data_IF_319314904266
#
_entry.id   IF_319314904266
#
_cell.length_a   1.000
_cell.length_b   1.000
_cell.length_c   1.000
_cell.angle_alpha   90.00
_cell.angle_beta   90.00
_cell.angle_gamma   90.00
#
_symmetry.space_group_name_H-M   'P 1'
#
loop_
_entity.id
_entity.type
_entity.pdbx_description
1 polymer ?
#
# COMPACT_ATOMS: atom_id res chain seq x y z
N UNK A 1 -2.35 -16.11 15.89
CA UNK A 1 -1.48 -16.77 15.29
C UNK A 1 -1.37 -18.49 14.65
N UNK A 2 -1.47 -19.21 16.09
CA UNK A 2 -0.96 -20.97 16.43
C UNK A 2 -1.97 -20.79 15.69
N UNK A 3 -4.10 -20.41 16.25
CA UNK A 3 -4.97 -20.69 15.42
C UNK A 3 -5.31 -20.60 13.91
N UNK A 4 -5.04 -19.04 13.32
CA UNK A 4 -5.08 -18.79 12.09
C UNK A 4 -4.12 -19.76 11.18
N UNK A 5 -2.82 -20.09 11.75
CA UNK A 5 -2.21 -21.21 11.03
C UNK A 5 -2.71 -22.14 10.36
N UNK A 6 -3.30 -22.75 11.79
CA UNK A 6 -3.79 -24.12 11.52
C UNK A 6 -5.30 -23.92 10.73
N UNK A 7 -5.95 -23.07 10.75
CA UNK A 7 -7.41 -22.56 10.46
C UNK A 7 -6.83 -22.88 8.88
N UNK A 8 -5.99 -21.89 8.37
CA UNK A 8 -5.18 -21.75 7.03
C UNK A 8 -4.98 -22.81 6.80
N UNK A 9 -4.08 -23.87 7.48
CA UNK A 9 -3.74 -25.26 6.43
C UNK A 9 -4.67 -26.15 6.34
N UNK A 10 -6.36 -26.32 6.89
CA UNK A 10 -7.11 -27.33 7.06
C UNK A 10 -7.68 -26.57 5.28
N UNK A 11 -7.91 -25.07 5.07
CA UNK A 11 -7.90 -24.76 3.93
C UNK A 11 -7.22 -25.31 2.62
N UNK A 12 -5.76 -25.19 2.78
CA UNK A 12 -4.32 -25.46 2.00
C UNK A 12 -4.89 -27.34 2.04
N UNK A 13 -4.90 -27.98 2.95
CA UNK A 13 -5.39 -29.29 2.91
C UNK A 13 -6.69 -29.82 2.16
N UNK A 14 -8.04 -29.00 1.99
CA UNK A 14 -9.15 -29.12 1.60
C UNK A 14 -9.00 -29.46 0.11
N UNK A 15 -8.37 -27.80 -0.34
CA UNK A 15 -8.05 -27.41 -1.73
C UNK A 15 -7.30 -28.23 -2.63
N UNK A 16 -6.31 -28.99 -1.87
CA UNK A 16 -5.36 -29.84 -2.51
C UNK A 16 -6.26 -31.46 -2.59
N UNK A 17 -6.71 -31.58 -1.53
CA UNK A 17 -7.63 -32.67 -1.87
C UNK A 17 -8.21 -32.96 -3.11
N UNK A 18 -9.39 -31.36 -2.90
CA UNK A 18 -10.53 -31.25 -4.13
C UNK A 18 -9.39 -31.70 -5.82
N UNK A 19 -8.20 -30.33 -5.63
CA UNK A 19 -7.76 -30.79 -6.85
C UNK A 19 -6.00 -30.64 -6.46
N UNK A 20 -5.34 -31.23 -6.79
CA UNK A 20 -3.92 -31.21 -6.98
C UNK A 20 -3.02 -29.97 -7.58
N UNK A 21 -2.50 -29.16 -7.05
CA UNK A 21 -1.85 -27.59 -7.93
C UNK A 21 -3.31 -26.39 -7.54
N UNK A 22 -4.52 -26.93 -6.60
CA UNK A 22 -4.97 -25.73 -6.89
C UNK A 22 -4.22 -24.35 -5.95
N UNK A 23 -4.49 -23.52 -6.53
CA UNK A 23 -3.68 -22.14 -6.31
C UNK A 23 -4.25 -21.87 -4.68
N UNK A 24 -3.54 -21.49 -4.19
CA UNK A 24 -4.31 -21.40 -2.54
C UNK A 24 -3.19 -19.95 -1.66
N UNK A 25 -4.21 -18.95 -1.64
CA UNK A 25 -2.86 -17.62 -0.62
C UNK A 25 -3.56 -17.64 1.20
N UNK A 26 -2.97 -17.79 1.76
CA UNK A 26 -2.63 -17.77 2.98
C UNK A 26 -2.63 -16.71 3.36
N UNK A 27 -3.53 -16.74 5.06
CA UNK A 27 -3.48 -15.50 5.78
C UNK A 27 -4.84 -15.30 6.24
N UNK A 28 -5.39 -13.89 7.04
CA UNK A 28 -6.00 -13.18 7.79
C UNK A 28 -5.93 -12.97 8.35
N UNK A 29 -7.29 -11.82 8.70
CA UNK A 29 -6.98 -10.42 9.59
C UNK A 29 -6.42 -10.79 10.95
N UNK A 30 -5.93 -11.00 11.86
CA UNK A 30 -5.38 -11.12 13.17
C UNK A 30 -4.93 -9.92 13.65
N UNK A 31 -6.13 -9.58 14.48
CA UNK A 31 -5.98 -8.59 15.87
C UNK A 31 -6.55 -8.69 16.86
N UNK A 32 -6.51 -7.58 17.76
CA UNK A 32 -6.67 -7.31 19.10
C UNK A 32 -8.21 -6.47 19.02
N UNK A 33 -8.98 -7.46 19.92
CA UNK A 33 -10.01 -6.42 20.52
C UNK A 33 -9.76 -5.15 21.38
N UNK A 34 -10.24 -4.34 21.25
CA UNK A 34 -9.80 -2.89 22.30
C UNK A 34 -11.45 -3.64 23.70
N UNK A 35 -10.42 -3.62 24.75
CA UNK A 35 -11.55 -4.32 26.09
C UNK A 35 -12.54 -2.81 26.35
N UNK A 36 -12.00 -1.87 26.06
CA UNK A 36 -12.69 -0.69 26.42
C UNK A 36 -14.21 -0.49 25.33
N UNK A 37 -14.02 -0.53 24.22
CA UNK A 37 -14.99 -0.25 23.16
C UNK A 37 -15.37 -1.60 22.68
N UNK A 38 -15.07 -2.98 22.47
CA UNK A 38 -14.91 -4.19 22.17
C UNK A 38 -14.82 -4.21 20.49
N UNK A 39 -13.93 -3.34 20.20
CA UNK A 39 -14.24 -3.16 18.67
C UNK A 39 -12.78 -3.71 18.25
N UNK A 40 -13.00 -4.72 17.48
CA UNK A 40 -11.36 -4.58 16.58
C UNK A 40 -10.55 -3.97 15.89
N UNK A 41 -9.76 -3.89 16.55
CA UNK A 41 -8.48 -2.54 15.96
C UNK A 41 -7.76 -2.87 14.94
N UNK A 42 -7.72 -2.50 13.64
CA UNK A 42 -6.74 -2.39 12.47
C UNK A 42 -5.61 -1.61 12.78
N UNK A 43 -5.52 -0.51 13.39
CA UNK A 43 -4.59 0.43 13.43
C UNK A 43 -3.60 -0.64 14.70
N UNK A 44 -4.11 -1.36 15.28
CA UNK A 44 -3.22 -1.81 16.24
C UNK A 44 -1.87 -2.35 15.98
N UNK A 45 -0.18 -2.15 16.53
CA UNK A 45 0.89 -2.68 15.63
C UNK A 45 0.56 -4.02 16.37
N UNK A 46 -0.15 -4.75 16.99
CA UNK A 46 -0.83 -6.15 16.93
C UNK A 46 -1.07 -6.83 15.83
N UNK A 47 -1.54 -6.26 15.02
CA UNK A 47 -2.12 -6.71 13.46
C UNK A 47 -0.83 -6.31 13.05
N UNK A 48 0.10 -5.79 13.19
CA UNK A 48 1.06 -5.73 12.09
C UNK A 48 1.85 -6.04 12.19
N UNK A 49 2.85 -6.52 13.34
CA UNK A 49 3.44 -7.52 14.09
C UNK A 49 2.82 -8.99 13.91
N UNK A 50 1.53 -9.59 13.84
CA UNK A 50 1.30 -11.02 13.57
C UNK A 50 1.04 -11.05 11.93
N UNK A 51 1.07 -9.71 11.32
CA UNK A 51 1.20 -10.30 9.96
C UNK A 51 2.07 -10.37 9.55
N UNK A 52 2.90 -9.70 9.64
CA UNK A 52 4.80 -10.07 9.30
C UNK A 52 4.93 -11.54 10.15
N UNK A 53 4.98 -11.95 11.05
CA UNK A 53 5.17 -13.23 11.39
C UNK A 53 4.64 -14.27 10.81
N UNK A 54 3.17 -14.09 10.40
CA UNK A 54 2.68 -15.20 9.58
C UNK A 54 3.21 -14.83 8.06
N UNK A 55 3.56 -14.18 7.32
CA UNK A 55 4.51 -13.63 6.14
C UNK A 55 5.52 -14.80 6.54
N UNK A 56 6.41 -14.68 7.29
CA UNK A 56 7.47 -15.80 7.33
C UNK A 56 7.21 -16.95 7.53
N UNK A 57 6.01 -17.41 8.36
CA UNK A 57 5.68 -18.57 7.89
C UNK A 57 5.28 -18.64 7.00
N UNK A 58 4.51 -18.09 6.43
CA UNK A 58 3.98 -18.00 4.80
C UNK A 58 5.07 -18.94 3.80
N UNK A 59 6.31 -17.75 3.87
CA UNK A 59 7.53 -18.23 2.93
C UNK A 59 8.25 -19.02 3.35
N UNK A 60 8.53 -19.85 4.59
CA UNK A 60 9.01 -21.39 5.13
C UNK A 60 7.68 -22.27 4.75
N UNK A 61 6.82 -22.16 4.63
CA UNK A 61 5.77 -22.88 3.73
C UNK A 61 5.72 -22.92 2.44
N UNK A 62 6.01 -22.35 2.01
CA UNK A 62 5.89 -21.50 -0.15
C UNK A 62 5.28 -21.23 -0.52
N UNK A 63 4.52 -20.60 0.84
CA UNK A 63 2.53 -20.32 0.54
C UNK A 63 2.49 -18.89 -0.05
N UNK A 64 1.89 -17.90 -0.70
CA UNK A 64 1.47 -16.59 -0.51
C UNK A 64 0.70 -16.58 0.86
N UNK A 65 0.94 -15.09 0.95
CA UNK A 65 0.85 -14.66 1.93
C UNK A 65 -0.02 -13.43 1.75
N UNK A 66 -1.85 -13.44 1.84
CA UNK A 66 -2.81 -12.37 2.09
C UNK A 66 -2.54 -11.58 3.72
N UNK A 67 -1.93 -10.15 3.59
CA UNK A 67 -1.67 -9.59 4.65
C UNK A 67 -2.29 -8.02 4.56
N UNK A 68 -2.56 -7.51 5.76
CA UNK A 68 -3.69 -6.32 5.81
C UNK A 68 -2.64 -5.30 5.79
N UNK A 69 -2.93 -4.15 5.65
CA UNK A 69 -2.39 -2.92 5.48
C UNK A 69 -2.77 -1.56 4.77
N UNK A 70 -2.61 -0.22 5.25
CA UNK A 70 -3.22 0.75 4.56
C UNK A 70 -4.69 1.14 5.29
N UNK A 71 -4.19 0.38 6.61
CA UNK A 71 -6.20 0.82 7.07
C UNK A 71 -6.09 1.30 8.41
N UNK A 72 -7.16 2.34 8.73
CA UNK A 72 -6.88 2.73 9.75
C UNK A 72 -8.50 2.88 10.91
N UNK A 73 -7.85 2.82 12.46
CA UNK A 73 -9.20 2.97 13.26
C UNK A 73 -9.96 4.76 13.35
N UNK A 74 -9.32 5.27 12.94
CA UNK A 74 -9.79 6.63 12.64
C UNK A 74 -11.31 6.46 11.89
N UNK A 75 -11.62 7.85 12.28
CA UNK A 75 -13.25 7.62 11.32
C UNK A 75 -13.07 8.82 10.39
N UNK A 76 -11.76 9.29 10.32
CA UNK A 76 -11.81 10.27 9.32
C UNK A 76 -9.83 10.37 9.05
N UNK A 77 -9.89 11.39 7.81
CA UNK A 77 -8.42 11.08 7.48
C UNK A 77 -7.68 12.44 8.06
N UNK A 78 -7.13 11.58 9.17
CA UNK A 78 -6.01 12.68 10.15
C UNK A 78 -5.16 12.11 10.34
N UNK A 79 -4.19 12.69 11.48
CA UNK A 79 -2.89 12.10 11.88
C UNK A 79 -2.88 10.61 12.37
N UNK A 80 -3.77 10.42 12.99
CA UNK A 80 -3.77 8.82 13.01
C UNK A 80 -4.22 8.18 11.77
N UNK A 81 -4.90 8.23 11.38
CA UNK A 81 -5.06 7.41 9.98
C UNK A 81 -3.78 7.25 9.23
N UNK A 82 -3.13 8.67 9.19
CA UNK A 82 -1.52 8.58 8.63
C UNK A 82 -0.32 7.96 9.55
N UNK A 83 -0.80 7.86 10.64
CA UNK A 83 0.82 7.35 11.32
C UNK A 83 0.14 5.41 11.04
N UNK A 84 -1.00 5.38 11.51
CA UNK A 84 -1.67 3.95 11.43
C UNK A 84 -1.35 3.17 9.62
N UNK A 85 -1.61 4.16 9.11
CA UNK A 85 -1.35 4.16 7.71
C UNK A 85 -0.04 3.70 7.18
N UNK A 86 0.90 4.50 7.57
CA UNK A 86 2.10 4.53 7.20
C UNK A 86 3.17 3.45 8.06
N UNK A 87 2.71 2.70 9.23
CA UNK A 87 3.14 2.07 10.05
C UNK A 87 2.66 0.33 8.84
N UNK A 88 1.48 0.17 9.07
CA UNK A 88 1.42 -1.09 8.24
C UNK A 88 1.73 -1.14 6.84
N UNK A 89 1.74 -0.20 6.14
CA UNK A 89 2.13 -0.11 5.15
C UNK A 89 4.05 -0.75 4.70
N UNK A 90 4.08 0.11 5.51
CA UNK A 90 5.74 0.21 5.44
C UNK A 90 6.35 -1.18 6.05
N UNK A 91 5.52 -1.58 7.04
CA UNK A 91 5.97 -2.87 7.55
C UNK A 91 5.62 -4.40 6.89
N UNK A 92 4.51 -4.40 6.31
CA UNK A 92 3.76 -5.11 4.71
C UNK A 92 4.61 -4.93 4.14
N UNK A 93 5.22 -4.21 3.61
CA UNK A 93 6.52 -4.31 2.45
C UNK A 93 7.52 -4.95 2.44
N UNK A 94 7.81 -4.13 4.11
CA UNK A 94 9.25 -4.91 4.90
C UNK A 94 9.57 -6.26 5.08
N UNK A 95 8.16 -6.98 5.33
CA UNK A 95 7.95 -8.62 5.64
C UNK A 95 7.96 -8.95 4.54
N UNK A 96 7.63 -8.69 3.23
CA UNK A 96 7.36 -9.35 1.77
C UNK A 96 6.63 -10.16 1.80
N UNK A 97 5.02 -9.44 2.31
CA UNK A 97 3.74 -10.38 2.07
C UNK A 97 3.40 -10.09 0.48
N UNK A 98 2.51 -11.01 -0.14
CA UNK A 98 2.17 -11.10 -1.17
C UNK A 98 1.28 -10.05 -1.98
N UNK A 99 0.17 -10.53 -1.32
CA UNK A 99 -0.88 -9.82 -1.68
C UNK A 99 -1.57 -9.02 -0.15
N UNK A 100 -1.58 -7.60 -0.46
CA UNK A 100 -2.22 -6.76 0.79
C UNK A 100 -2.99 -6.07 0.64
N UNK A 101 -3.97 -5.86 1.19
CA UNK A 101 -5.29 -5.64 0.90
C UNK A 101 -5.79 -4.73 1.91
N UNK A 102 -7.19 -3.98 1.92
CA UNK A 102 -8.02 -3.07 2.77
C UNK A 102 -7.35 -1.52 3.21
N UNK A 103 -6.26 -1.13 1.82
CA UNK A 103 -5.67 -0.16 1.56
C UNK A 103 -7.23 0.99 1.38
N UNK A 104 -6.97 1.83 2.38
CA UNK A 104 -8.40 2.95 2.04
C UNK A 104 -9.25 2.88 3.17
N UNK A 105 -9.48 2.24 4.41
CA UNK A 105 -10.41 1.72 4.77
C UNK A 105 -10.05 2.64 6.23
N UNK A 106 -11.30 3.18 6.77
CA UNK A 106 -11.50 3.61 7.93
C UNK A 106 -12.47 3.06 8.67
N UNK A 107 -12.48 3.46 10.16
CA UNK A 107 -13.46 3.39 11.09
C UNK A 107 -13.09 1.44 11.11
N UNK A 108 -12.29 1.20 11.17
CA UNK A 108 -12.28 -0.41 11.36
C UNK A 108 -13.04 -1.50 11.02
N UNK A 109 -12.72 -0.82 8.95
CA UNK A 109 -13.20 -1.60 7.91
C UNK A 109 -14.86 -1.35 7.88
N UNK A 110 -15.14 -0.49 8.55
CA UNK A 110 -16.32 -0.14 8.30
C UNK A 110 -17.04 0.85 6.96
N UNK A 111 -15.77 1.81 6.99
CA UNK A 111 -15.37 3.01 6.05
C UNK A 111 -14.91 3.10 4.97
N UNK A 112 -14.94 3.19 3.68
CA UNK A 112 -14.22 2.83 2.34
C UNK A 112 -13.69 4.16 1.95
N UNK A 113 -12.58 4.99 2.24
CA UNK A 113 -12.58 6.36 2.09
C UNK A 113 -11.44 6.55 0.85
N UNK A 114 -12.04 7.57 0.11
CA UNK A 114 -11.30 7.94 -1.47
C UNK A 114 -10.25 8.35 -1.05
N UNK A 115 -10.29 9.40 0.11
CA UNK A 115 -9.24 10.55 0.70
C UNK A 115 -8.32 9.18 1.19
N UNK A 116 -8.36 8.52 2.16
CA UNK A 116 -7.89 7.13 2.60
C UNK A 116 -6.69 6.91 1.70
N UNK A 117 -7.35 6.18 0.79
CA UNK A 117 -6.68 5.51 -0.31
C UNK A 117 -5.90 6.48 -1.19
N UNK A 118 -6.15 7.34 -1.75
CA UNK A 118 -5.04 8.14 -2.47
C UNK A 118 -4.12 8.59 -1.22
N UNK A 119 -4.02 8.69 -0.05
CA UNK A 119 -3.20 8.78 0.71
C UNK A 119 -2.52 7.73 1.08
N UNK A 120 -2.61 6.72 1.23
CA UNK A 120 -2.16 5.52 1.24
C UNK A 120 -1.15 5.14 -0.07
N UNK A 121 -1.88 5.59 -1.39
CA UNK A 121 -1.29 5.48 -2.66
C UNK A 121 0.23 5.80 -2.54
N UNK A 122 0.41 7.57 -1.96
CA UNK A 122 1.44 7.60 -1.77
C UNK A 122 2.35 7.38 -0.99
N UNK A 123 1.80 6.59 0.18
CA UNK A 123 3.02 6.10 1.13
C UNK A 123 3.29 4.50 0.94
N UNK A 124 2.28 3.96 -0.32
CA UNK A 124 2.92 2.83 -0.96
C UNK A 124 4.08 3.26 -1.82
N UNK A 125 4.01 4.49 -2.59
CA UNK A 125 4.84 5.06 -3.15
C UNK A 125 6.19 4.94 -2.48
N UNK A 126 6.41 5.38 -1.25
CA UNK A 126 7.60 5.64 -0.50
C UNK A 126 8.01 4.32 0.31
N UNK A 127 7.06 3.44 0.23
CA UNK A 127 7.37 1.81 1.15
C UNK A 127 8.06 0.78 -0.34
N UNK A 128 7.60 1.38 -1.49
CA UNK A 128 8.12 0.65 -3.01
C UNK A 128 9.66 1.49 -3.01
N UNK A 129 9.71 2.46 -2.88
CA UNK A 129 10.94 3.54 -2.69
C UNK A 129 12.07 2.59 -2.00
N UNK A 130 11.60 2.27 -0.42
CA UNK A 130 12.33 1.86 0.26
C UNK A 130 12.67 0.70 0.54
N UNK A 131 11.74 0.08 -0.73
CA UNK A 131 12.16 -1.76 -0.97
C UNK A 131 12.97 -1.61 -2.30
N UNK A 132 13.19 -0.53 -3.32
CA UNK A 132 14.42 -0.67 -3.79
C UNK A 132 15.99 -0.61 -3.44
N UNK A 133 16.20 -0.31 -2.17
CA UNK A 133 17.36 -0.89 -1.59
C UNK A 133 18.22 0.02 -2.02
N UNK A 134 19.21 0.29 -2.16
CA UNK A 134 20.34 1.08 -2.24
C UNK A 134 21.51 0.02 -3.34
N UNK A 135 21.80 0.93 -4.10
CA UNK A 135 22.42 -0.03 -5.62
C UNK A 135 23.75 0.87 -5.29
N UNK A 136 24.40 -0.49 -4.98
CA UNK A 136 26.03 -0.21 -5.07
C UNK A 136 27.08 -0.92 -6.42
N UNK A 137 26.98 0.21 -6.76
CA UNK A 137 27.94 0.01 -8.35
C UNK A 137 29.41 0.86 -8.18
N UNK A 138 29.93 0.97 -9.05
CA UNK A 138 31.12 1.91 -9.47
C UNK A 138 30.76 3.13 -9.47
N UNK A 139 29.63 3.48 -10.19
CA UNK A 139 28.97 4.75 -10.67
C UNK A 139 28.30 5.49 -9.67
N UNK A 140 27.28 4.25 -8.78
CA UNK A 140 26.59 4.35 -7.94
C UNK A 140 27.57 5.42 -6.67
N UNK A 141 28.62 4.82 -6.08
CA UNK A 141 29.76 4.96 -5.56
C UNK A 141 29.95 6.28 -5.58
N UNK A 142 30.06 6.56 -6.88
CA UNK A 142 30.65 8.32 -7.30
C UNK A 142 31.96 8.52 -6.86
N UNK A 143 32.80 7.75 -6.28
CA UNK A 143 34.00 8.02 -5.65
C UNK A 143 35.10 9.15 -6.58
N UNK A 144 35.27 8.93 -7.94
CA UNK A 144 35.69 9.40 -8.76
C UNK A 144 35.16 11.74 -9.11
N UNK A 145 33.61 11.86 -8.91
CA UNK A 145 32.90 12.76 -8.39
C UNK A 145 33.41 13.59 -6.85
N UNK A 146 33.20 12.92 -5.66
CA UNK A 146 34.01 13.05 -4.71
C UNK A 146 34.70 13.86 -4.29
N UNK A 147 35.66 12.99 -5.29
CA UNK A 147 36.99 13.40 -5.25
C UNK A 147 37.89 15.00 -5.86
N UNK A 148 36.73 14.82 -6.76
CA UNK A 148 37.15 15.70 -8.20
C UNK A 148 36.04 17.23 -7.66
N UNK A 149 34.95 17.09 -6.64
CA UNK A 149 34.45 18.10 -5.98
C UNK A 149 35.09 18.59 -4.85
N UNK A 150 35.84 17.76 -3.97
CA UNK A 150 36.65 17.92 -2.64
C UNK A 150 36.03 18.57 -1.99
N UNK A 151 36.74 19.04 -0.79
CA UNK A 151 36.25 19.77 0.91
C UNK A 151 36.07 20.80 0.16
N UNK A 152 34.52 21.45 0.99
CA UNK A 152 33.96 23.26 0.91
C UNK A 152 32.89 23.04 -0.97
N UNK A 153 33.38 21.99 -1.37
CA UNK A 153 32.47 22.22 -3.00
C UNK A 153 31.02 21.89 -2.88
N UNK A 154 30.21 22.08 -3.61
CA UNK A 154 28.69 21.12 -4.29
C UNK A 154 28.86 20.64 -5.20
N UNK A 155 27.70 19.63 -4.98
CA UNK A 155 27.18 18.95 -6.38
C UNK A 155 26.23 19.12 -7.46
N UNK A 156 25.40 19.90 -6.91
CA UNK A 156 24.03 20.35 -7.58
C UNK A 156 24.35 20.58 -9.23
N UNK A 157 25.71 21.27 -9.65
CA UNK A 157 25.95 21.52 -11.25
C UNK A 157 26.80 20.20 -11.80
N UNK A 158 26.76 19.23 -11.15
CA UNK A 158 27.78 18.04 -11.86
C UNK A 158 26.76 17.18 -12.30
N UNK A 159 27.44 16.56 -13.36
CA UNK A 159 26.48 16.21 -14.50
C UNK A 159 26.01 14.36 -14.40
N UNK A 160 26.96 13.73 -12.75
CA UNK A 160 26.58 12.88 -12.21
C UNK A 160 25.26 13.31 -11.58
N UNK A 161 25.42 14.19 -10.98
CA UNK A 161 23.82 14.50 -10.19
C UNK A 161 22.70 14.88 -11.25
N UNK A 162 22.81 15.48 -12.39
CA UNK A 162 21.52 15.25 -13.21
C UNK A 162 21.54 14.08 -14.21
N UNK A 163 22.31 12.92 -14.11
CA UNK A 163 21.92 11.68 -14.67
C UNK A 163 21.27 10.98 -13.46
N UNK A 164 21.76 11.11 -12.07
CA UNK A 164 20.60 10.31 -10.98
C UNK A 164 19.45 10.42 -10.56
N UNK A 165 19.73 12.05 -10.01
CA UNK A 165 18.53 12.49 -9.18
C UNK A 165 17.09 11.97 -9.63
N UNK A 166 16.89 12.00 -10.47
CA UNK A 166 15.20 11.66 -10.65
C UNK A 166 14.73 10.12 -10.48
N UNK A 167 16.18 9.35 -10.95
CA UNK A 167 16.03 7.87 -10.83
C UNK A 167 16.43 7.23 -9.26
N UNK A 168 17.45 8.08 -8.38
CA UNK A 168 17.92 7.53 -7.12
C UNK A 168 16.96 8.55 -6.29
N UNK A 169 16.64 9.78 -5.98
CA UNK A 169 15.66 10.23 -5.23
C UNK A 169 14.25 10.12 -5.09
N UNK A 170 13.19 9.89 -4.57
CA UNK A 170 12.04 9.75 -4.47
C UNK A 170 11.33 10.98 -4.41
N UNK A 171 10.41 11.72 -5.77
CA UNK A 171 9.56 12.37 -5.63
C UNK A 171 8.29 12.33 -5.28
N UNK A 172 7.45 12.83 -4.00
CA UNK A 172 6.15 13.16 -3.67
C UNK A 172 5.50 13.46 -4.64
N UNK A 173 4.34 12.83 -4.69
CA UNK A 173 3.25 13.27 -5.01
C UNK A 173 1.78 14.36 -4.54
N UNK A 174 2.25 14.25 -3.36
CA UNK A 174 1.30 14.62 -2.19
C UNK A 174 1.97 15.60 -0.96
N UNK A 175 3.42 14.52 -0.80
CA UNK A 175 3.64 15.47 0.55
C UNK A 175 4.85 16.59 0.39
N UNK A 176 4.21 17.71 0.60
CA UNK A 176 5.11 19.45 0.59
C UNK A 176 6.23 19.06 1.53
N UNK A 177 7.46 19.71 0.53
CA UNK A 177 8.41 19.60 0.89
C UNK A 177 9.08 21.08 0.62
N UNK A 178 8.49 22.24 0.29
CA UNK A 178 8.55 23.46 0.02
C UNK A 178 8.82 24.30 1.21
N UNK A 179 9.65 25.58 1.48
CA UNK A 179 10.03 26.26 1.93
C UNK A 179 8.56 27.47 2.46
N UNK A 180 8.54 27.50 3.60
CA UNK A 180 7.22 27.95 4.35
C UNK A 180 6.44 29.19 3.78
N UNK A 181 7.60 30.26 3.08
CA UNK A 181 7.56 31.56 1.78
C UNK A 181 6.60 31.02 0.96
N UNK A 182 7.17 30.03 -0.01
CA UNK A 182 6.73 29.33 -1.14
C UNK A 182 5.36 28.55 -0.69
N UNK A 183 4.86 27.82 0.12
CA UNK A 183 4.03 27.22 1.03
C UNK A 183 3.06 28.37 0.78
N UNK A 184 3.17 28.93 1.63
CA UNK A 184 2.38 29.89 2.09
C UNK A 184 1.53 31.10 0.54
N UNK A 185 2.77 31.87 -0.23
CA UNK A 185 2.69 31.91 -1.47
C UNK A 185 1.60 30.86 -2.64
N UNK A 186 1.78 29.79 -2.05
CA UNK A 186 0.95 28.55 -2.51
C UNK A 186 -0.27 28.35 -2.50
N UNK A 187 -0.79 29.00 -1.31
CA UNK A 187 -2.22 28.87 -0.86
C UNK A 187 -2.31 28.06 0.34
N UNK A 188 -1.44 27.58 1.11
CA UNK A 188 -0.75 27.46 2.61
C UNK A 188 -1.83 25.84 2.71
N UNK A 189 -2.12 24.87 1.22
CA UNK A 189 -2.79 23.99 1.30
C UNK A 189 -2.58 22.71 2.32
N UNK A 190 -3.08 22.04 3.24
CA UNK A 190 -2.79 21.30 4.11
C UNK A 190 -2.31 19.92 3.48
N UNK A 191 -2.26 18.61 3.60
CA UNK A 191 -2.22 17.04 3.14
C UNK A 191 -3.88 16.87 2.55
N UNK A 192 -4.72 16.89 3.69
CA UNK A 192 -6.11 16.58 3.21
C UNK A 192 -6.71 17.20 2.36
N UNK A 193 -6.47 18.62 2.35
CA UNK A 193 -6.82 19.68 0.75
C UNK A 193 -5.95 19.05 -0.14
N UNK A 194 -4.85 19.15 -0.60
CA UNK A 194 -3.81 18.35 -1.64
C UNK A 194 -4.51 16.50 -2.10
N UNK A 195 -4.75 16.13 -0.73
CA UNK A 195 -5.64 14.46 -1.26
C UNK A 195 -7.26 14.76 -1.57
N UNK A 196 -7.59 15.65 -1.23
CA UNK A 196 -8.99 15.34 -1.77
C UNK A 196 -8.91 16.13 -3.38
N UNK A 197 -7.84 17.31 -3.82
CA UNK A 197 -7.96 17.82 -4.93
C UNK A 197 -7.62 16.77 -5.41
N UNK A 198 -6.88 16.21 -5.47
CA UNK A 198 -6.39 14.61 -6.50
C UNK A 198 -7.39 13.33 -6.66
N UNK A 199 -8.00 13.16 -5.34
CA UNK A 199 -9.36 12.39 -5.58
C UNK A 199 -10.24 13.15 -7.08
N UNK A 200 -10.43 14.44 -6.47
CA UNK A 200 -11.64 14.49 -7.65
C UNK A 200 -10.88 14.92 -8.56
N UNK A 201 -9.65 15.10 -9.02
CA UNK A 201 -9.01 14.77 -9.99
C UNK A 201 -9.13 14.17 -11.36
N UNK A 202 -8.85 12.43 -10.35
CA UNK A 202 -8.76 11.39 -10.52
C UNK A 202 -10.41 10.87 -10.91
N UNK A 203 -11.25 11.54 -9.97
CA UNK A 203 -12.72 11.23 -10.48
C UNK A 203 -13.54 11.95 -11.52
N UNK A 204 -12.88 12.80 -11.52
CA UNK A 204 -13.74 13.98 -13.44
C UNK A 204 -12.94 13.51 -14.35
N UNK A 205 -11.64 12.96 -14.40
CA UNK A 205 -10.70 13.12 -15.48
C UNK A 205 -10.07 11.60 -16.18
N UNK A 206 -10.29 10.59 -15.19
CA UNK A 206 -9.60 9.54 -15.05
C UNK A 206 -10.73 8.27 -16.44
N UNK A 207 -10.19 8.44 -17.42
CA UNK A 207 -11.07 7.56 -18.23
C UNK A 207 -10.17 5.90 -17.83
N UNK A 208 -11.63 4.86 -17.62
CA UNK A 208 -10.69 3.62 -17.44
C UNK A 208 -10.25 2.69 -18.73
N UNK A 209 -9.84 1.56 -19.01
CA UNK A 209 -8.90 1.06 -19.80
C UNK A 209 -10.16 0.23 -20.64
N UNK A 210 -10.60 0.99 -22.02
CA UNK A 210 -11.69 0.06 -22.59
C UNK A 210 -11.65 -1.21 -22.38
N UNK A 211 -12.92 -2.26 -22.16
CA UNK A 211 -12.99 -3.56 -22.45
C UNK A 211 -13.48 -3.95 -24.15
N UNK A 212 -12.87 -4.90 -24.45
CA UNK A 212 -13.65 -5.26 -25.89
C UNK A 212 -14.98 -5.64 -26.07
N UNK A 213 -15.76 -5.03 -26.59
CA UNK A 213 -17.47 -5.21 -26.66
C UNK A 213 -17.14 -6.24 -26.85
N UNK A 214 -17.25 -7.54 -27.37
CA UNK A 214 -17.35 -8.71 -27.58
C UNK A 214 -17.72 -8.92 -25.72
N UNK A 215 -16.58 -8.72 -25.22
CA UNK A 215 -16.48 -9.29 -23.31
C UNK A 215 -18.11 -8.22 -22.93
N UNK A 216 -17.62 -7.15 -22.84
CA UNK A 216 -18.78 -6.36 -22.55
C UNK A 216 -20.20 -7.22 -22.30
N UNK A 217 -20.49 -7.60 -23.74
CA UNK A 217 -21.77 -8.00 -23.91
C UNK A 217 -22.09 -9.14 -23.53
N UNK A 218 -20.53 -10.21 -23.00
CA UNK A 218 -20.65 -11.25 -22.62
C UNK A 218 -20.99 -11.24 -21.14
N UNK A 219 -20.63 -10.20 -20.83
CA UNK A 219 -20.53 -9.91 -19.00
C UNK A 219 -22.09 -9.16 -18.70
N UNK A 220 -22.90 -9.07 -19.58
CA UNK A 220 -24.09 -8.50 -19.58
C UNK A 220 -25.14 -9.09 -19.70
N UNK A 221 -24.89 -10.24 -20.48
CA UNK A 221 -25.23 -11.54 -20.42
C UNK A 221 -25.77 -12.39 -18.85
N UNK A 222 -24.02 -12.18 -18.74
CA UNK A 222 -24.26 -13.15 -17.66
C UNK A 222 -24.87 -12.34 -16.40
N UNK A 223 -24.63 -11.11 -16.21
CA UNK A 223 -25.36 -10.66 -15.43
C UNK A 223 -27.30 -10.98 -15.03
N UNK A 224 -27.35 -10.57 -16.69
CA UNK A 224 -29.25 -10.54 -17.03
C UNK A 224 -28.98 -12.33 -16.86
N UNK A 225 -28.81 -12.93 -17.01
CA UNK A 225 -28.80 -14.53 -16.25
C UNK A 225 -28.96 -14.82 -14.91
N UNK A 226 -28.12 -14.17 -14.32
CA UNK A 226 -27.82 -14.15 -12.79
C UNK A 226 -29.16 -13.38 -11.74
N UNK A 227 -29.41 -11.99 -12.03
CA UNK A 227 -30.53 -11.48 -12.37
C UNK A 227 -32.11 -12.62 -12.22
N UNK A 228 -32.23 -12.98 -13.55
CA UNK A 228 -33.27 -13.96 -13.71
C UNK A 228 -33.77 -14.85 -13.38
N UNK A 229 -32.08 -15.64 -12.75
CA UNK A 229 -32.66 -16.88 -11.72
C UNK A 229 -32.50 -15.97 -10.30
N UNK A 230 -32.46 -14.97 -9.65
CA UNK A 230 -32.48 -14.51 -8.43
C UNK A 230 -33.81 -13.83 -8.59
N UNK A 231 -34.71 -13.81 -9.37
CA UNK A 231 -35.91 -12.78 -9.39
C UNK A 231 -36.86 -13.64 -8.60
N UNK A 232 -37.16 -13.74 -7.53
CA UNK A 232 -38.22 -14.43 -6.26
C UNK A 232 -38.84 -13.32 -5.72
#
# INVERSE_FOLDING_TARGET
>A
MVQCLAECLVGVVLAQLKRKGAAVIIGGVESTIDMTTSVLSYGAPEMVLLSAAMTDISKWLRLPMFSTAGCSDAKVLDQQAAIESAMSVTIAALSGANLIHDVGYLESGLLGSYDMLVMSNEVIGMAKHILGGITVTPETLATGIIEQVGPGGHYLTQEHTRRHFRKEIWFPGLMDRQMRRSWEAGGKKTMAERVRAKVKDILEHHEPVPIPAEVEARLKEIVAQAEERHRS
#
